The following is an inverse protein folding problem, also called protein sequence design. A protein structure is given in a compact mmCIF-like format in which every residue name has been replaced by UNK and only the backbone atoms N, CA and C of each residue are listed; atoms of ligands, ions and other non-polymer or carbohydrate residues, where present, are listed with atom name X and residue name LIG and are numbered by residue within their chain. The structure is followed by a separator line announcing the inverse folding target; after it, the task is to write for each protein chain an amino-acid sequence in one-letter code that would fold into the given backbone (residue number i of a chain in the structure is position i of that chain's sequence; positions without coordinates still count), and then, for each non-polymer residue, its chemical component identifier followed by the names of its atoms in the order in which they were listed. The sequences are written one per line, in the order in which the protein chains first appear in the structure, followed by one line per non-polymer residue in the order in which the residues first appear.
data_IF_076818249048
#
_entry.id   IF_076818249048
#
_cell.length_a   1.000
_cell.length_b   1.000
_cell.length_c   1.000
_cell.angle_alpha   90.00
_cell.angle_beta   90.00
_cell.angle_gamma   90.00
#
_symmetry.space_group_name_H-M   'P 1'
#
loop_
_entity.id
_entity.type
_entity.pdbx_description
1 polymer ?
#
# COMPACT_ATOMS: atom_id res chain seq x y z
N UNK A 1 8.94 4.79 1.88
CA UNK A 1 9.44 4.75 0.60
C UNK A 1 8.84 4.45 -0.76
N UNK A 2 8.52 2.78 -0.81
CA UNK A 2 7.96 2.48 -1.39
C UNK A 2 6.39 2.66 -2.00
N UNK A 3 5.54 2.54 -0.44
CA UNK A 3 4.33 2.99 -0.69
C UNK A 3 4.39 4.54 -0.82
N UNK A 4 4.96 5.70 -0.23
CA UNK A 4 4.76 6.63 -0.91
C UNK A 4 5.45 6.91 -2.39
N UNK A 5 6.33 5.96 -3.01
CA UNK A 5 6.50 6.10 -4.35
C UNK A 5 5.27 5.63 -5.34
N UNK A 6 4.77 4.83 -4.66
CA UNK A 6 3.54 3.89 -5.14
C UNK A 6 2.06 5.01 -5.20
N UNK A 7 1.96 5.73 -4.26
CA UNK A 7 1.03 6.64 -4.02
C UNK A 7 1.37 8.14 -5.25
N UNK A 8 2.51 8.10 -5.25
CA UNK A 8 2.77 8.96 -6.25
C UNK A 8 2.25 9.06 -7.37
N UNK A 9 2.57 7.39 -8.44
CA UNK A 9 2.09 6.81 -9.25
C UNK A 9 0.91 7.18 -9.70
N UNK A 10 0.20 6.42 -8.70
CA UNK A 10 -1.69 6.82 -8.76
C UNK A 10 -1.98 8.34 -8.97
N UNK A 11 -1.06 9.08 -8.17
CA UNK A 11 -1.72 10.44 -7.62
C UNK A 11 -1.27 11.27 -9.10
N UNK A 12 -0.09 10.96 -9.76
CA UNK A 12 0.02 11.09 -10.92
C UNK A 12 -0.72 10.67 -12.61
N UNK A 13 -0.94 9.20 -12.22
CA UNK A 13 -1.88 8.66 -13.12
C UNK A 13 -3.50 9.38 -13.04
N UNK A 14 -4.02 9.48 -11.85
CA UNK A 14 -5.14 10.40 -11.89
C UNK A 14 -4.95 11.67 -10.81
N UNK A 15 -5.56 12.75 -12.20
CA UNK A 15 -4.48 14.11 -11.36
C UNK A 15 -6.26 15.06 -10.44
N UNK A 16 -7.30 14.09 -10.78
CA UNK A 16 -8.54 14.36 -9.58
C UNK A 16 -8.12 13.64 -8.37
N UNK A 17 -7.73 13.27 -8.36
CA UNK A 17 -7.16 12.60 -6.72
C UNK A 17 -5.97 13.27 -6.17
N UNK A 18 -5.18 13.89 -6.80
CA UNK A 18 -4.13 15.18 -6.16
C UNK A 18 -5.37 16.53 -6.05
N UNK A 19 -5.68 16.76 -7.02
CA UNK A 19 -6.92 18.13 -6.78
C UNK A 19 -7.31 18.04 -5.81
N UNK A 20 -8.43 16.62 -4.96
CA UNK A 20 -9.45 16.43 -4.47
C UNK A 20 -8.71 16.49 -2.94
N UNK A 21 -7.40 16.09 -2.64
CA UNK A 21 -6.73 16.11 -1.88
C UNK A 21 -6.47 17.67 -1.72
N UNK A 22 -5.90 18.18 -2.58
CA UNK A 22 -5.61 19.63 -2.39
C UNK A 22 -6.37 20.64 -1.95
N UNK A 23 -7.49 20.27 -2.36
CA UNK A 23 -9.59 20.78 -1.93
C UNK A 23 -9.29 20.71 -0.51
N UNK A 24 -9.19 19.55 -0.41
CA UNK A 24 -9.91 18.63 1.09
C UNK A 24 -9.00 17.74 1.65
N UNK A 25 -7.93 18.48 2.95
CA UNK A 25 -7.07 17.64 3.33
C UNK A 25 -7.23 16.58 3.96
N UNK A 26 -8.55 17.03 4.65
CA UNK A 26 -9.45 15.51 5.51
C UNK A 26 -8.60 13.81 4.52
N UNK A 27 -8.85 14.26 3.41
CA UNK A 27 -8.60 12.94 2.20
C UNK A 27 -7.01 12.59 2.43
N UNK A 28 -6.28 12.86 2.60
CA UNK A 28 -4.70 12.58 2.89
C UNK A 28 -4.58 11.20 3.49
N UNK A 29 -5.39 11.17 4.57
CA UNK A 29 -5.37 10.10 5.79
C UNK A 29 -5.64 8.81 4.53
N UNK A 30 -6.70 8.65 4.10
CA UNK A 30 -7.55 7.14 3.36
C UNK A 30 -6.65 7.34 2.28
N UNK A 31 -6.06 8.46 1.37
CA UNK A 31 -5.27 7.72 0.36
C UNK A 31 -4.02 7.69 0.86
N UNK A 32 -3.32 7.71 1.78
CA UNK A 32 -2.31 7.55 2.62
C UNK A 32 -2.27 5.55 2.99
N UNK A 33 -3.70 5.61 3.63
CA UNK A 33 -4.07 4.31 3.52
C UNK A 33 -4.19 3.11 2.53
N UNK A 34 -4.63 3.61 1.49
CA UNK A 34 -4.80 2.66 -0.09
C UNK A 34 -3.34 2.75 -0.48
N UNK A 35 -2.43 3.41 -0.58
CA UNK A 35 -1.06 3.53 -0.86
C UNK A 35 -0.77 2.42 -0.38
N UNK A 36 -0.98 2.28 0.88
CA UNK A 36 -0.13 1.71 1.71
C UNK A 36 -0.78 -0.29 0.87
N UNK A 37 -1.82 -0.27 1.30
CA UNK A 37 -2.55 -1.67 0.91
C UNK A 37 -2.23 -1.76 -0.71
N UNK A 38 -2.34 -0.60 -1.66
CA UNK A 38 -2.29 -0.85 -3.22
C UNK A 38 -0.52 -1.08 -3.53
N UNK A 39 0.54 -0.67 -2.93
CA UNK A 39 1.65 -1.36 -3.19
C UNK A 39 1.77 -2.42 -2.84
N UNK A 40 1.83 -2.47 -1.00
CA UNK A 40 1.81 -3.68 -0.37
C UNK A 40 3.52 -4.14 -0.46
N UNK A 41 4.52 -3.32 0.20
CA UNK A 41 5.91 -3.33 0.06
C UNK A 41 6.60 -4.61 0.37
N UNK A 42 5.90 -5.21 1.62
CA UNK A 42 6.48 -6.80 1.76
C UNK A 42 5.25 -7.54 1.13
N UNK A 43 5.65 -8.68 0.35
CA UNK A 43 4.90 -9.21 -0.52
C UNK A 43 4.31 -10.25 0.67
N UNK A 44 5.03 -11.05 1.60
CA UNK A 44 4.69 -12.18 2.24
C UNK A 44 5.32 -12.54 3.37
N UNK A 45 5.08 -13.53 4.13
CA UNK A 45 5.58 -13.89 5.04
C UNK A 45 5.70 -15.43 5.46
N UNK A 46 6.33 -16.25 6.21
CA UNK A 46 6.13 -17.54 6.39
C UNK A 46 5.78 -18.00 7.49
N UNK A 47 5.18 -19.02 7.99
CA UNK A 47 4.85 -19.34 9.32
C UNK A 47 5.00 -20.84 9.02
N UNK A 48 5.43 -21.70 10.53
CA UNK A 48 5.82 -22.88 10.81
C UNK A 48 4.51 -23.15 11.24
N UNK A 49 3.59 -24.59 11.10
CA UNK A 49 2.85 -24.55 12.27
C UNK A 49 3.49 -25.28 13.34
N UNK A 50 2.59 -24.75 14.61
CA UNK A 50 3.40 -25.37 16.08
C UNK A 50 2.23 -26.90 16.23
N UNK A 51 1.64 -27.16 15.37
CA UNK A 51 0.87 -28.39 15.67
C UNK A 51 0.01 -28.98 14.04
N UNK A 52 -0.51 -30.35 14.21
CA UNK A 52 -1.52 -30.45 12.87
C UNK A 52 -2.40 -29.31 13.38
N UNK A 53 -2.93 -28.83 11.81
CA UNK A 53 -3.84 -28.28 11.89
C UNK A 53 -4.75 -27.68 11.03
N UNK A 54 -5.93 -27.24 10.01
CA UNK A 54 -6.77 -27.09 9.22
C UNK A 54 -7.19 -25.66 8.72
N UNK A 55 -6.94 -25.01 7.80
CA UNK A 55 -6.98 -24.00 7.26
C UNK A 55 -7.88 -24.14 5.62
N UNK A 56 -9.22 -23.33 5.55
CA UNK A 56 -9.99 -23.65 4.59
C UNK A 56 -10.26 -25.21 4.48
N UNK A 57 -10.36 -26.05 5.02
CA UNK A 57 -10.18 -27.41 4.63
C UNK A 57 -9.20 -28.26 4.54
N UNK A 58 -8.00 -27.46 4.27
CA UNK A 58 -6.79 -28.14 3.72
C UNK A 58 -5.95 -28.08 5.43
N UNK A 59 -6.19 -29.24 5.03
CA UNK A 59 -4.81 -30.51 6.61
C UNK A 59 -3.54 -29.77 6.08
N UNK A 60 -3.14 -29.00 7.25
CA UNK A 60 -1.75 -29.10 7.67
C UNK A 60 -0.91 -29.32 8.66
N UNK A 61 0.38 -30.47 8.72
CA UNK A 61 0.87 -31.12 9.19
C UNK A 61 1.74 -30.12 10.16
N UNK A 62 2.01 -30.86 11.50
CA UNK A 62 3.11 -29.79 12.28
C UNK A 62 4.51 -29.58 12.15
N UNK A 63 5.05 -28.78 11.83
CA UNK A 63 6.07 -28.14 10.83
C UNK A 63 6.13 -27.83 9.69
N UNK A 64 5.10 -27.90 9.12
CA UNK A 64 4.72 -27.49 7.47
C UNK A 64 4.75 -26.01 7.49
N UNK A 65 5.78 -25.52 6.56
CA UNK A 65 5.38 -24.17 5.71
C UNK A 65 4.37 -23.51 5.66
N UNK A 66 4.00 -22.35 5.86
CA UNK A 66 2.70 -21.66 5.71
C UNK A 66 3.11 -20.38 5.15
N UNK A 67 2.83 -20.05 3.78
CA UNK A 67 2.89 -18.91 3.19
C UNK A 67 1.72 -18.46 2.94
N UNK A 68 2.05 -16.95 3.68
CA UNK A 68 1.16 -15.58 4.17
C UNK A 68 1.46 -14.98 3.02
N UNK A 69 0.80 -14.77 1.74
CA UNK A 69 0.80 -13.27 0.82
C UNK A 69 -0.11 -12.49 1.07
N UNK A 70 0.79 -11.50 1.47
CA UNK A 70 -0.13 -9.93 2.18
C UNK A 70 -0.58 -9.52 0.48
N UNK A 71 0.51 -9.71 -0.21
CA UNK A 71 -0.22 -8.90 -1.54
C UNK A 71 -1.89 -9.73 -1.99
N UNK A 72 -2.10 -11.38 -2.39
CA UNK A 72 -3.02 -11.71 -2.23
C UNK A 72 -4.46 -11.28 -1.81
N UNK A 73 -4.16 -11.19 0.18
CA UNK A 73 -4.66 -11.17 1.20
C UNK A 73 -5.38 -9.48 0.55
N UNK A 74 -4.50 -8.44 0.50
CA UNK A 74 -4.80 -7.00 -0.07
C UNK A 74 -5.53 -6.59 -1.60
N UNK A 75 -5.82 -8.20 -2.38
CA UNK A 75 -6.29 -7.65 -3.52
C UNK A 75 -7.59 -9.11 -3.16
N UNK A 76 -8.17 -9.29 -2.34
CA UNK A 76 -9.17 -10.34 -1.97
C UNK A 76 -10.22 -9.63 -2.02
N UNK A 77 -11.34 -10.01 -3.10
CA UNK A 77 -12.33 -9.63 -3.64
C UNK A 77 -13.36 -9.84 -2.77
N UNK A 78 -13.82 -10.85 -1.39
CA UNK A 78 -14.31 -10.98 -0.52
C UNK A 78 -14.28 -10.31 0.69
N UNK A 79 -13.20 -9.52 0.59
CA UNK A 79 -13.20 -8.48 1.69
C UNK A 79 -12.91 -7.48 1.28
N UNK A 80 -12.35 -6.81 -0.07
CA UNK A 80 -12.36 -5.69 -0.88
C UNK A 80 -13.22 -5.47 -1.97
N UNK A 81 -14.11 -4.64 -1.82
CA UNK A 81 -14.89 -4.31 -2.90
C UNK A 81 -14.10 -3.48 -3.99
N UNK A 82 -14.02 -3.92 -5.59
CA UNK A 82 -12.92 -3.32 -6.52
C UNK A 82 -11.72 -3.41 -6.42
N UNK A 83 -11.23 -4.89 -5.39
CA UNK A 83 -9.60 -5.21 -5.14
C UNK A 83 -8.68 -4.36 -6.06
N UNK A 84 -8.97 -4.51 -6.96
CA UNK A 84 -7.96 -4.32 -7.92
C UNK A 84 -7.96 -2.89 -8.61
N UNK A 85 -8.85 -1.60 -7.89
CA UNK A 85 -9.14 -0.07 -8.25
C UNK A 85 -8.11 0.27 -7.00
N UNK A 86 -7.55 1.60 -7.35
CA UNK A 86 -7.14 2.21 -6.48
C UNK A 86 -8.27 3.54 -6.22
N UNK A 87 -8.36 2.72 -4.89
CA UNK A 87 -9.61 4.00 -4.39
C UNK A 87 -9.47 4.76 -2.86
N UNK A 88 -9.01 5.78 -2.78
CA UNK A 88 -8.77 6.96 -2.13
C UNK A 88 -9.55 7.07 -0.56
N UNK A 89 -10.85 6.82 -0.98
CA UNK A 89 -12.20 6.59 -0.57
C UNK A 89 -12.82 4.99 0.44
N UNK A 90 -11.74 4.21 0.43
CA UNK A 90 -12.31 3.04 0.83
C UNK A 90 -12.14 2.99 1.85
N UNK A 91 -13.43 2.86 2.56
CA UNK A 91 -13.76 2.48 3.78
C UNK A 91 -14.90 1.42 4.06
N UNK A 92 -14.40 0.55 5.12
CA UNK A 92 -13.03 0.04 5.77
C UNK A 92 -11.72 -0.35 4.76
N UNK A 93 -11.05 0.17 4.93
CA UNK A 93 -9.90 -0.31 4.73
C UNK A 93 -8.48 -1.35 5.74
N UNK A 94 -8.92 -2.97 5.80
CA UNK A 94 -8.27 -3.74 6.29
C UNK A 94 -7.70 -4.06 6.00
N UNK A 95 -6.34 -3.64 5.46
CA UNK A 95 -5.42 -4.37 4.72
C UNK A 95 -4.39 -4.87 5.84
N UNK A 96 -3.82 -6.08 5.22
CA UNK A 96 -2.63 -6.65 6.14
C UNK A 96 -0.95 -6.34 5.57
N UNK A 97 -1.06 -5.11 4.89
CA UNK A 97 0.34 -4.40 4.58
C UNK A 97 1.39 -4.27 5.70
N UNK A 98 0.71 -4.00 6.94
CA UNK A 98 1.76 -4.23 7.90
C UNK A 98 1.88 -5.44 8.71
N UNK A 99 0.82 -6.66 8.28
CA UNK A 99 0.70 -8.12 8.90
C UNK A 99 -0.06 -7.66 10.10
N UNK A 100 -0.50 -8.63 10.93
CA UNK A 100 -1.39 -8.71 12.03
C UNK A 100 -0.99 -9.52 13.07
N UNK A 101 -1.61 -9.45 14.17
CA UNK A 101 -1.29 -9.94 15.39
C UNK A 101 0.17 -9.73 15.88
N UNK A 102 0.79 -10.46 16.87
CA UNK A 102 1.98 -10.09 17.68
C UNK A 102 3.05 -9.63 17.07
N UNK A 103 3.39 -9.81 15.66
CA UNK A 103 4.20 -9.56 14.39
C UNK A 103 3.80 -8.66 13.73
N UNK A 104 2.65 -7.38 14.02
CA UNK A 104 2.21 -6.76 13.59
C UNK A 104 3.66 -5.36 13.34
N UNK A 105 3.67 -4.78 12.39
CA UNK A 105 4.47 -3.83 12.44
C UNK A 105 4.71 -2.74 13.28
N UNK A 106 5.69 -2.68 14.05
CA UNK A 106 5.93 -1.74 14.78
C UNK A 106 6.02 -0.33 14.27
N UNK A 107 6.77 -0.07 13.15
CA UNK A 107 6.94 1.19 12.68
C UNK A 107 5.56 1.75 12.02
N UNK A 108 4.54 0.74 12.21
CA UNK A 108 3.26 1.15 11.24
C UNK A 108 3.28 2.64 11.70
N UNK A 109 2.47 3.42 12.62
CA UNK A 109 2.26 4.27 13.16
C UNK A 109 3.30 5.61 12.43
N UNK A 110 4.42 5.13 12.92
CA UNK A 110 5.70 6.33 12.33
C UNK A 110 5.40 6.29 10.41
N UNK A 111 4.82 4.94 9.91
CA UNK A 111 5.37 5.22 8.55
C UNK A 111 3.78 6.07 7.95
N UNK A 112 2.74 5.95 8.38
CA UNK A 112 1.54 6.89 8.23
C UNK A 112 1.65 8.19 8.35
N UNK A 113 2.53 8.73 9.55
CA UNK A 113 2.92 9.89 9.75
C UNK A 113 3.81 10.57 8.82
N UNK A 114 4.80 9.82 8.61
CA UNK A 114 5.82 10.16 7.32
C UNK A 114 5.04 10.41 5.94
N UNK A 115 3.88 9.29 5.63
CA UNK A 115 3.68 9.65 4.27
C UNK A 115 2.48 10.91 4.61
N UNK A 116 1.84 10.93 5.92
CA UNK A 116 0.85 11.54 6.01
C UNK A 116 1.73 13.61 5.76
N UNK A 117 2.77 13.51 6.58
CA UNK A 117 3.41 14.63 6.95
C UNK A 117 3.87 15.02 5.02
N UNK A 118 4.63 14.40 4.48
CA UNK A 118 5.10 14.22 3.11
C UNK A 118 3.76 14.72 1.82
N UNK A 119 2.99 14.08 2.21
CA UNK A 119 1.70 14.35 1.24
C UNK A 119 1.24 15.97 1.69
N UNK A 120 0.67 16.16 3.19
CA UNK A 120 0.76 17.42 3.35
C UNK A 120 1.43 18.63 3.26
N UNK A 121 2.70 18.72 3.22
CA UNK A 121 3.47 19.22 2.44
C UNK A 121 3.60 19.70 0.98
N UNK A 122 3.53 18.46 0.79
CA UNK A 122 3.52 18.54 -1.28
C UNK A 122 2.13 19.05 -1.49
N UNK A 123 1.22 18.60 -1.29
CA UNK A 123 0.02 19.49 -1.68
C UNK A 123 0.40 21.10 -1.28
N UNK A 124 0.92 21.51 -0.01
CA UNK A 124 0.86 23.25 -0.38
C UNK A 124 2.03 23.72 -1.11
N UNK A 125 2.77 23.10 -1.92
CA UNK A 125 3.99 23.73 -2.63
C UNK A 125 3.81 23.14 -3.91
N UNK A 126 2.66 22.39 -4.30
CA UNK A 126 2.93 21.83 -5.56
C UNK A 126 1.32 21.70 -6.29
N UNK A 127 0.92 22.35 -7.52
CA UNK A 127 -0.51 22.71 -8.08
C UNK A 127 -0.62 21.24 -8.95
N UNK A 128 0.36 20.62 -9.20
CA UNK A 128 -0.02 19.13 -10.18
C UNK A 128 1.06 18.26 -9.67
N UNK A 129 1.12 16.64 -10.35
CA UNK A 129 1.86 16.15 -10.45
C UNK A 129 1.66 15.25 -11.99
N UNK A 130 2.66 14.98 -12.45
CA UNK A 130 2.38 14.11 -14.18
C UNK A 130 3.26 12.83 -13.69
N UNK A 131 3.35 11.77 -14.70
CA UNK A 131 4.07 11.04 -14.83
C UNK A 131 5.24 11.65 -16.48
N UNK A 132 6.32 11.75 -15.86
CA UNK A 132 7.22 12.04 -17.38
C UNK A 132 8.24 11.26 -17.77
N UNK A 133 7.71 9.67 -17.72
CA UNK A 133 8.15 8.48 -18.02
C UNK A 133 7.76 7.33 -17.45
N UNK A 134 8.11 6.13 -18.14
CA UNK A 134 7.37 5.31 -17.32
C UNK A 134 8.33 4.44 -15.90
N UNK A 135 7.42 4.47 -14.85
CA UNK A 135 7.97 4.02 -13.45
C UNK A 135 8.90 2.58 -13.99
N UNK A 136 9.80 2.44 -13.08
CA UNK A 136 10.57 1.01 -12.88
C UNK A 136 10.31 0.53 -11.96
N UNK A 137 10.25 -0.65 -11.74
CA UNK A 137 9.63 -1.68 -10.62
C UNK A 137 11.21 -2.27 -10.13
N UNK A 138 11.64 -2.75 -8.90
CA UNK A 138 12.45 -3.47 -8.62
C UNK A 138 11.87 -5.43 -9.00
N UNK A 139 12.89 -5.72 -9.38
CA UNK A 139 11.99 -6.96 -9.26
C UNK A 139 12.55 -8.15 -8.19
N UNK A 140 12.10 -8.27 -6.67
CA UNK A 140 12.29 -8.72 -5.69
C UNK A 140 10.67 -9.57 -5.20
N UNK A 141 11.32 -10.62 -4.49
CA UNK A 141 10.35 -11.30 -4.36
C UNK A 141 10.04 -11.20 -2.71
N UNK A 142 10.45 -10.80 -1.91
CA UNK A 142 10.47 -10.52 -0.76
C UNK A 142 10.00 -8.95 -0.49
N UNK A 143 10.66 -7.88 -0.75
CA UNK A 143 10.17 -6.80 -0.49
C UNK A 143 10.55 -6.01 -1.80
N UNK A 144 9.12 -5.21 -2.37
CA UNK A 144 9.09 -4.72 -3.23
C UNK A 144 8.38 -3.21 -4.08
N UNK A 145 9.14 -2.73 -4.86
CA UNK A 145 8.11 -1.49 -5.19
C UNK A 145 8.58 -0.65 -6.31
N UNK A 146 8.53 0.52 -6.52
CA UNK A 146 8.81 1.46 -7.21
C UNK A 146 10.36 1.47 -7.55
N UNK A 147 11.35 1.73 -8.22
CA UNK A 147 12.66 1.96 -8.26
C UNK A 147 12.95 3.03 -8.28
N UNK A 148 12.03 3.68 -9.32
CA UNK A 148 12.03 5.11 -10.10
C UNK A 148 10.83 5.20 -10.61
N UNK A 149 10.61 6.64 -10.09
CA UNK A 149 9.15 7.07 -10.86
C UNK A 149 9.73 8.53 -11.42
N UNK A 150 9.82 8.84 -12.63
CA UNK A 150 9.78 10.33 -13.42
C UNK A 150 8.69 10.72 -13.04
N UNK A 151 8.90 11.61 -12.78
CA UNK A 151 7.78 13.21 -12.53
C UNK A 151 7.84 14.63 -12.65
N UNK A 152 6.84 15.30 -13.48
CA UNK A 152 7.14 17.20 -13.64
C UNK A 152 6.32 17.04 -12.32
N UNK A 153 6.22 18.06 -11.76
CA UNK A 153 5.53 18.54 -10.69
C UNK A 153 5.32 20.17 -11.46
N UNK A 154 4.49 20.89 -11.66
CA UNK A 154 3.72 22.42 -11.43
C UNK A 154 4.32 23.00 -10.29
N UNK A 155 5.24 23.97 -9.59
CA UNK A 155 4.97 24.76 -8.02
C UNK A 155 3.78 25.67 -8.09
N UNK A 156 3.25 26.04 -7.07
CA UNK A 156 2.45 26.65 -6.65
C UNK A 156 2.70 28.25 -6.65
#
# INVERSE_FOLDING_TARGET
SASTAGAMIEAAKNPNIFKQMKGDRSKVAGFVEEAIRWETPVKHFMRTATEDTEIGGQKIAKDDYIYVSYTSANRDESIFEDAFTFNPERTPNRHLAFGYGPHVCLGQHLARLEMKCLWEELLSRVDSVELAGDPKRMSAAFVCGPKSVPIRFKPS
#
